data_IF_949240310920
#
_entry.id   IF_949240310920
#
_cell.length_a   1.000
_cell.length_b   1.000
_cell.length_c   1.000
_cell.angle_alpha   90.00
_cell.angle_beta   90.00
_cell.angle_gamma   90.00
#
_symmetry.space_group_name_H-M   'P 1'
#
loop_
_entity.id
_entity.type
_entity.pdbx_description
1 polymer ?
#
# COMPACT_ATOMS: atom_id res chain seq x y z
N UNK A 1 67.93 -12.63 -54.41
CA UNK A 1 67.71 -12.56 -53.00
C UNK A 1 66.67 -14.10 -52.59
N UNK A 2 66.67 -14.86 -52.43
CA UNK A 2 65.92 -16.25 -51.73
C UNK A 2 64.40 -15.82 -51.34
N UNK A 3 63.67 -16.34 -52.23
CA UNK A 3 63.15 -17.47 -52.40
C UNK A 3 63.09 -19.43 -51.53
N UNK A 4 62.39 -19.63 -51.37
CA UNK A 4 62.17 -21.02 -50.98
C UNK A 4 62.22 -21.03 -49.57
N UNK A 5 61.56 -22.39 -49.19
CA UNK A 5 60.64 -23.71 -49.63
C UNK A 5 60.17 -24.56 -48.14
N UNK A 6 59.06 -24.61 -48.74
CA UNK A 6 58.46 -26.59 -48.09
C UNK A 6 58.56 -26.65 -46.47
N UNK A 7 57.10 -26.95 -46.24
CA UNK A 7 56.45 -28.49 -46.67
C UNK A 7 57.17 -29.29 -45.84
N UNK A 8 56.45 -30.11 -44.17
CA UNK A 8 56.53 -31.40 -44.10
C UNK A 8 55.22 -31.82 -43.50
N UNK A 9 54.18 -32.34 -43.78
CA UNK A 9 54.32 -33.82 -43.81
C UNK A 9 54.35 -34.41 -42.07
N UNK A 10 52.90 -34.78 -41.75
CA UNK A 10 52.78 -36.05 -41.26
C UNK A 10 51.57 -36.32 -40.14
N UNK A 11 50.58 -36.85 -40.99
CA UNK A 11 49.87 -38.27 -40.70
C UNK A 11 50.06 -38.29 -39.36
N UNK A 12 49.49 -39.92 -38.94
CA UNK A 12 47.97 -40.11 -39.38
C UNK A 12 47.79 -40.95 -38.34
N UNK A 13 46.43 -41.33 -38.36
CA UNK A 13 45.56 -42.30 -37.21
C UNK A 13 46.41 -43.88 -36.67
N UNK A 14 46.24 -44.22 -35.95
CA UNK A 14 46.33 -45.36 -35.65
C UNK A 14 45.88 -46.20 -33.65
N UNK A 15 44.86 -47.24 -33.69
CA UNK A 15 43.97 -47.03 -32.84
C UNK A 15 45.03 -48.68 -32.30
N UNK A 16 44.30 -48.54 -30.79
CA UNK A 16 44.91 -50.23 -30.70
C UNK A 16 45.70 -50.04 -29.04
N UNK A 17 44.48 -50.19 -28.05
CA UNK A 17 44.40 -51.43 -27.41
C UNK A 17 45.98 -51.58 -26.10
N UNK A 18 45.27 -51.65 -25.03
CA UNK A 18 45.96 -52.34 -23.75
C UNK A 18 44.66 -51.89 -22.84
N UNK A 19 44.67 -53.50 -21.79
CA UNK A 19 43.87 -53.32 -21.12
C UNK A 19 44.16 -53.29 -19.61
N UNK A 20 43.79 -52.29 -18.72
CA UNK A 20 43.78 -52.57 -17.32
C UNK A 20 42.52 -52.62 -16.31
N UNK A 21 42.41 -53.54 -16.09
CA UNK A 21 41.43 -54.05 -15.14
C UNK A 21 40.88 -52.85 -14.30
N UNK A 22 39.91 -52.30 -13.49
CA UNK A 22 39.73 -52.58 -11.58
C UNK A 22 40.01 -51.13 -11.19
N UNK A 23 38.98 -49.80 -11.30
CA UNK A 23 38.41 -50.15 -10.24
C UNK A 23 36.56 -49.59 -10.63
N UNK A 24 36.00 -49.85 -10.02
CA UNK A 24 34.58 -49.86 -9.51
C UNK A 24 34.28 -48.67 -8.62
N UNK A 25 34.40 -47.20 -9.06
CA UNK A 25 33.35 -46.18 -8.33
C UNK A 25 32.23 -47.24 -8.02
N UNK A 26 31.51 -47.17 -6.94
CA UNK A 26 30.23 -47.40 -6.08
C UNK A 26 29.69 -45.88 -5.74
N UNK A 27 28.88 -45.15 -7.03
CA UNK A 27 28.22 -44.92 -6.99
C UNK A 27 27.02 -45.28 -6.65
N UNK A 28 26.05 -45.11 -5.85
CA UNK A 28 24.72 -45.45 -5.04
C UNK A 28 24.56 -45.26 -6.70
N UNK A 29 23.72 -45.86 -7.56
CA UNK A 29 22.30 -45.88 -8.38
C UNK A 29 21.80 -44.84 -7.77
N UNK A 30 21.45 -43.90 -8.28
CA UNK A 30 20.10 -42.41 -8.05
C UNK A 30 18.62 -43.54 -8.30
N UNK A 31 18.62 -44.09 -7.08
CA UNK A 31 17.27 -44.29 -7.22
C UNK A 31 16.29 -43.71 -7.65
N UNK A 32 15.61 -43.67 -8.78
CA UNK A 32 14.53 -42.66 -9.86
C UNK A 32 13.32 -42.75 -9.01
N UNK A 33 12.53 -41.58 -8.09
CA UNK A 33 11.13 -42.54 -7.64
C UNK A 33 10.35 -42.96 -8.61
N UNK A 34 9.69 -43.53 -7.41
CA UNK A 34 8.63 -44.82 -8.02
C UNK A 34 7.66 -43.88 -9.11
N UNK A 35 6.88 -44.63 -10.32
CA UNK A 35 5.87 -44.11 -10.57
C UNK A 35 4.72 -43.71 -9.86
N UNK A 36 4.44 -42.43 -10.38
CA UNK A 36 3.23 -41.32 -8.79
C UNK A 36 3.20 -40.38 -9.59
N UNK A 37 1.98 -39.49 -9.20
CA UNK A 37 1.84 -38.11 -9.13
C UNK A 37 2.55 -37.58 -8.12
N UNK A 38 3.26 -36.35 -9.01
CA UNK A 38 4.63 -35.19 -7.95
C UNK A 38 3.34 -34.19 -8.88
N UNK A 39 3.98 -33.28 -8.00
CA UNK A 39 4.00 -31.57 -8.21
C UNK A 39 4.66 -31.43 -9.72
N UNK A 40 3.69 -30.28 -10.23
CA UNK A 40 4.36 -30.39 -11.91
C UNK A 40 5.62 -29.85 -11.71
N UNK A 41 6.50 -30.03 -12.63
CA UNK A 41 7.77 -29.45 -12.91
C UNK A 41 7.64 -28.53 -13.90
N UNK A 42 7.11 -28.51 -14.60
CA UNK A 42 6.51 -27.86 -15.50
C UNK A 42 6.39 -25.75 -15.16
N UNK A 43 6.63 -24.83 -15.16
CA UNK A 43 6.78 -23.72 -14.95
C UNK A 43 5.45 -22.93 -14.65
N UNK A 44 4.62 -23.79 -15.74
CA UNK A 44 3.36 -23.49 -15.90
C UNK A 44 2.33 -24.47 -15.18
N UNK A 45 3.23 -25.44 -14.54
CA UNK A 45 2.25 -26.47 -13.98
C UNK A 45 1.47 -26.27 -12.74
N UNK A 46 -0.16 -26.43 -13.06
CA UNK A 46 -0.58 -26.14 -11.96
C UNK A 46 -1.29 -27.41 -11.68
N UNK A 47 -1.23 -28.05 -10.41
CA UNK A 47 -1.22 -29.24 -9.72
C UNK A 47 -0.25 -29.98 -9.70
N UNK A 48 -1.07 -31.76 -9.90
CA UNK A 48 0.36 -32.94 -10.15
C UNK A 48 0.38 -33.22 -11.57
N UNK A 49 2.08 -33.77 -12.01
CA UNK A 49 1.88 -34.14 -13.25
C UNK A 49 1.75 -36.24 -12.75
N UNK A 50 1.73 -36.80 -13.67
CA UNK A 50 2.17 -38.15 -13.88
C UNK A 50 3.84 -38.53 -13.79
N UNK A 51 4.77 -38.97 -13.39
CA UNK A 51 5.91 -39.62 -13.38
C UNK A 51 5.68 -41.44 -13.32
N UNK A 52 6.26 -42.17 -14.78
CA UNK A 52 5.87 -43.09 -15.37
C UNK A 52 7.59 -44.24 -14.57
N UNK A 53 7.67 -43.68 -13.88
CA UNK A 53 9.42 -44.34 -13.54
C UNK A 53 10.33 -43.48 -14.31
N UNK A 54 10.67 -43.05 -15.58
CA UNK A 54 11.28 -42.82 -16.37
C UNK A 54 11.97 -41.42 -16.95
N UNK A 55 9.96 -40.89 -16.87
CA UNK A 55 9.84 -39.37 -17.75
C UNK A 55 8.49 -39.30 -16.88
N UNK A 56 8.46 -37.50 -17.11
CA UNK A 56 7.13 -36.85 -17.11
C UNK A 56 6.60 -37.34 -18.41
N UNK A 57 5.00 -37.41 -17.88
CA UNK A 57 3.80 -37.92 -18.91
C UNK A 57 3.16 -36.53 -19.02
N UNK A 58 2.55 -36.53 -20.38
CA UNK A 58 1.15 -35.70 -20.04
C UNK A 58 0.21 -35.31 -19.44
N UNK A 59 -0.18 -36.05 -18.36
CA UNK A 59 -1.61 -36.03 -17.26
C UNK A 59 -1.02 -35.37 -16.19
N UNK A 60 -2.14 -34.35 -16.44
CA UNK A 60 -1.97 -33.85 -15.06
C UNK A 60 -3.53 -33.62 -14.36
N UNK A 61 -3.42 -33.61 -13.24
CA UNK A 61 -4.35 -33.84 -11.84
C UNK A 61 -4.46 -32.16 -11.00
N UNK A 62 -6.02 -31.82 -10.61
CA UNK A 62 -5.85 -30.75 -10.10
C UNK A 62 -5.20 -31.29 -8.43
N UNK A 63 -4.48 -30.41 -7.68
CA UNK A 63 -4.06 -30.90 -6.31
C UNK A 63 -5.08 -31.60 -5.70
N UNK A 64 -5.24 -32.45 -4.82
CA UNK A 64 -6.40 -32.85 -3.75
C UNK A 64 -7.04 -32.08 -2.79
N UNK A 65 -5.54 -31.32 -2.56
CA UNK A 65 -6.12 -30.20 -1.28
C UNK A 65 -7.14 -29.08 -1.95
N UNK A 66 -6.70 -29.00 -2.69
CA UNK A 66 -7.90 -28.10 -3.74
C UNK A 66 -9.00 -28.10 -4.22
N UNK A 67 -9.42 -29.65 -4.42
CA UNK A 67 -10.67 -30.41 -4.43
C UNK A 67 -11.48 -30.15 -3.55
N UNK A 68 -10.98 -30.80 -2.17
CA UNK A 68 -11.69 -30.45 -0.87
C UNK A 68 -12.16 -29.32 -0.13
N UNK A 69 -11.62 -28.09 -0.94
CA UNK A 69 -12.01 -26.48 -0.70
C UNK A 69 -13.48 -25.81 -1.18
N UNK A 70 -14.36 -26.66 -2.35
CA UNK A 70 -15.83 -26.29 -2.80
C UNK A 70 -16.73 -27.28 -2.35
N UNK A 71 -16.89 -27.07 -1.05
CA UNK A 71 -18.28 -27.19 -0.63
C UNK A 71 -18.58 -26.28 0.07
N UNK A 72 -19.56 -25.54 -0.51
CA UNK A 72 -20.45 -24.64 0.20
C UNK A 72 -21.59 -25.03 0.26
N UNK A 73 -22.54 -24.15 1.67
CA UNK A 73 -23.52 -24.72 2.70
C UNK A 73 -24.69 -24.86 0.90
N UNK A 74 -24.85 -26.39 1.89
CA UNK A 74 -25.81 -27.06 0.86
C UNK A 74 -27.12 -26.54 1.72
N UNK A 75 -27.70 -26.21 0.66
CA UNK A 75 -29.30 -25.67 0.79
C UNK A 75 -30.63 -26.46 0.95
N UNK A 76 -31.22 -26.53 2.14
CA UNK A 76 -32.12 -27.30 2.56
C UNK A 76 -33.03 -27.71 1.88
N UNK A 77 -33.45 -29.18 1.61
CA UNK A 77 -34.31 -29.78 0.91
C UNK A 77 -34.98 -31.35 1.09
N UNK A 78 -36.23 -31.57 1.53
CA UNK A 78 -36.79 -32.43 2.68
C UNK A 78 -36.27 -33.62 2.84
N UNK A 79 -36.91 -34.56 3.46
CA UNK A 79 -37.06 -36.04 4.52
C UNK A 79 -37.55 -36.64 3.22
N UNK A 80 -36.81 -38.05 3.33
CA UNK A 80 -37.54 -39.42 3.04
C UNK A 80 -36.00 -40.16 3.55
N UNK A 81 -36.82 -41.55 3.98
CA UNK A 81 -36.61 -42.81 4.95
C UNK A 81 -35.27 -43.03 4.23
N UNK A 82 -34.45 -43.87 5.49
CA UNK A 82 -33.07 -45.11 6.01
C UNK A 82 -33.63 -45.79 5.22
N UNK A 83 -32.34 -46.56 4.43
CA UNK A 83 -32.32 -48.04 4.49
C UNK A 83 -31.00 -48.25 4.90
N UNK A 84 -31.17 -49.24 6.22
CA UNK A 84 -29.92 -49.69 7.43
C UNK A 84 -28.69 -50.72 6.24
N UNK A 85 -27.85 -50.94 6.59
CA UNK A 85 -27.03 -51.36 6.41
C UNK A 85 -25.86 -51.99 7.51
N UNK A 86 -25.40 -53.10 7.72
CA UNK A 86 -25.05 -53.89 9.12
C UNK A 86 -22.97 -53.66 8.90
N UNK A 87 -22.69 -54.42 9.81
CA UNK A 87 -21.15 -54.00 9.82
C UNK A 87 -20.34 -55.27 10.00
N UNK A 88 -19.12 -55.12 9.50
CA UNK A 88 -18.04 -56.07 9.93
C UNK A 88 -16.95 -55.80 10.25
N UNK A 89 -16.56 -56.33 11.41
CA UNK A 89 -14.77 -56.23 11.78
C UNK A 89 -13.85 -57.11 11.54
N UNK A 90 -12.63 -56.31 12.41
CA UNK A 90 -11.18 -57.72 12.43
C UNK A 90 -10.15 -57.03 12.54
N UNK A 91 -9.94 -57.07 14.04
CA UNK A 91 -8.55 -57.11 14.56
C UNK A 91 -7.35 -57.71 14.25
N UNK A 92 -5.79 -58.25 15.00
CA UNK A 92 -5.01 -57.01 15.47
C UNK A 92 -3.45 -57.48 15.07
N UNK A 93 -2.75 -56.91 16.37
CA UNK A 93 -1.30 -57.36 16.76
C UNK A 93 0.22 -56.85 16.06
N UNK A 94 0.99 -56.76 16.85
CA UNK A 94 1.60 -56.18 18.47
C UNK A 94 2.90 -56.35 18.75
N UNK A 95 3.41 -55.46 19.19
CA UNK A 95 4.23 -55.01 20.36
C UNK A 95 6.00 -55.67 19.85
N UNK A 96 6.47 -54.87 21.27
CA UNK A 96 7.63 -54.10 21.73
C UNK A 96 9.15 -53.26 21.95
N UNK A 97 9.46 -52.40 21.76
CA UNK A 97 10.57 -51.83 22.65
C UNK A 97 11.84 -52.09 22.97
N UNK A 98 12.91 -51.18 22.78
CA UNK A 98 14.23 -50.74 23.53
C UNK A 98 14.91 -50.23 22.85
N UNK A 99 16.03 -49.70 24.31
CA UNK A 99 16.36 -48.78 24.45
C UNK A 99 17.96 -48.17 23.87
N UNK A 100 18.29 -47.24 23.51
CA UNK A 100 19.70 -46.59 23.64
C UNK A 100 21.47 -47.47 23.96
N UNK A 101 22.29 -46.57 23.92
CA UNK A 101 22.91 -45.74 24.33
C UNK A 101 23.83 -44.99 23.20
N UNK A 102 23.91 -43.75 23.32
CA UNK A 102 24.74 -42.39 22.49
C UNK A 102 26.21 -42.26 22.78
N UNK A 103 27.00 -41.58 21.87
CA UNK A 103 27.95 -40.68 21.90
C UNK A 103 28.18 -39.71 21.08
N UNK A 104 28.72 -38.39 21.14
CA UNK A 104 29.12 -37.39 21.56
C UNK A 104 29.74 -36.38 20.97
N UNK A 105 29.10 -34.77 21.41
CA UNK A 105 29.05 -33.86 20.86
C UNK A 105 30.21 -33.35 20.05
N UNK A 106 30.42 -32.34 19.32
CA UNK A 106 30.54 -30.40 20.00
C UNK A 106 29.39 -29.52 19.88
N UNK A 107 29.73 -28.06 20.66
CA UNK A 107 28.77 -27.53 20.92
C UNK A 107 28.88 -26.35 20.15
N UNK A 108 28.13 -25.54 19.63
CA UNK A 108 28.20 -24.09 19.46
C UNK A 108 26.61 -23.73 18.95
N UNK A 109 25.99 -22.91 18.79
CA UNK A 109 25.77 -21.49 19.70
C UNK A 109 24.23 -21.00 19.94
N UNK A 110 23.82 -20.86 20.94
CA UNK A 110 21.69 -20.47 21.05
C UNK A 110 21.95 -19.20 20.42
N UNK A 111 20.69 -18.97 18.95
CA UNK A 111 20.10 -18.05 18.47
C UNK A 111 18.77 -17.74 18.98
N UNK A 112 18.53 -16.60 19.80
CA UNK A 112 16.93 -16.95 20.42
C UNK A 112 15.95 -17.05 19.11
N UNK A 113 15.24 -17.44 19.24
CA UNK A 113 13.87 -17.82 18.79
C UNK A 113 13.21 -16.57 18.93
N UNK A 114 11.98 -16.04 18.69
CA UNK A 114 10.60 -15.59 18.92
C UNK A 114 9.39 -16.23 17.92
N UNK A 115 8.57 -16.54 18.41
CA UNK A 115 7.91 -17.88 17.90
C UNK A 115 6.49 -16.96 17.01
N UNK A 116 6.19 -17.94 16.15
CA UNK A 116 5.60 -17.37 14.94
C UNK A 116 4.21 -18.05 15.51
N UNK A 117 2.87 -17.36 15.58
CA UNK A 117 2.02 -18.11 15.55
C UNK A 117 1.47 -18.15 14.05
N UNK A 118 0.38 -19.41 13.73
CA UNK A 118 0.04 -20.16 12.70
C UNK A 118 -1.44 -18.67 12.26
N UNK A 119 -1.48 -17.83 11.27
CA UNK A 119 -2.41 -16.94 10.68
C UNK A 119 -2.82 -18.30 9.74
N UNK A 120 -3.94 -18.91 9.91
CA UNK A 120 -4.90 -19.61 8.99
C UNK A 120 -5.60 -18.27 7.94
N UNK A 121 -5.82 -18.69 6.96
CA UNK A 121 -6.65 -17.94 5.44
C UNK A 121 -6.71 -16.78 4.92
N UNK A 122 -6.13 -16.56 4.03
CA UNK A 122 -6.27 -15.30 3.01
C UNK A 122 -5.67 -15.46 1.83
N UNK A 123 -6.74 -15.54 1.21
CA UNK A 123 -6.28 -15.94 -0.74
C UNK A 123 -5.06 -15.68 -1.60
N UNK A 124 -4.20 -16.59 -1.87
CA UNK A 124 -3.03 -16.88 -2.42
C UNK A 124 -3.19 -16.16 -4.05
N UNK A 125 -3.55 -15.26 -4.46
CA UNK A 125 -3.23 -14.47 -5.76
C UNK A 125 -1.87 -14.76 -6.38
N UNK A 126 -2.23 -15.19 -7.62
CA UNK A 126 -0.97 -15.67 -8.50
C UNK A 126 -0.46 -14.95 -9.02
N UNK A 127 -0.06 -13.95 -8.78
CA UNK A 127 1.21 -13.23 -9.94
C UNK A 127 2.62 -12.87 -9.70
N UNK A 128 3.10 -13.66 -9.50
CA UNK A 128 4.50 -13.60 -9.49
C UNK A 128 5.35 -12.81 -10.25
N UNK A 129 5.76 -11.74 -9.95
CA UNK A 129 6.39 -10.36 -10.67
C UNK A 129 7.75 -11.21 -10.59
N UNK A 130 8.73 -11.11 -11.84
CA UNK A 130 9.77 -11.43 -12.19
C UNK A 130 11.29 -11.31 -11.53
N UNK A 131 10.67 -10.02 -10.57
CA UNK A 131 11.91 -8.82 -10.26
C UNK A 131 11.80 -9.08 -8.40
N UNK A 132 12.25 -9.12 -7.69
CA UNK A 132 12.48 -9.28 -6.71
C UNK A 132 12.26 -8.04 -5.42
N UNK A 133 11.46 -7.71 -5.79
CA UNK A 133 10.71 -6.51 -5.07
C UNK A 133 9.79 -7.23 -4.01
N UNK A 134 10.04 -6.79 -2.60
CA UNK A 134 8.92 -7.59 -1.36
C UNK A 134 7.74 -6.91 -1.87
N UNK A 135 6.68 -8.05 -1.71
CA UNK A 135 5.08 -7.65 -1.96
C UNK A 135 5.08 -6.17 -1.16
N UNK A 136 3.96 -4.84 -1.30
CA UNK A 136 3.63 -3.76 -0.99
C UNK A 136 3.08 -4.52 0.26
N UNK A 137 3.50 -4.26 1.50
CA UNK A 137 3.14 -4.76 2.98
C UNK A 137 2.17 -3.56 3.07
N UNK A 138 0.38 -4.51 3.04
CA UNK A 138 -0.34 -3.10 3.35
C UNK A 138 -1.73 -3.08 2.09
N UNK A 139 -2.83 -1.83 2.11
CA UNK A 139 -3.60 -1.93 1.51
C UNK A 139 -3.26 -1.79 -0.07
N UNK A 140 -4.02 -2.26 -0.76
CA UNK A 140 -3.44 -1.80 -2.39
C UNK A 140 -4.89 -1.70 -3.04
N UNK A 141 -4.84 -0.97 -4.17
CA UNK A 141 -5.20 -0.50 -5.41
C UNK A 141 -6.24 -1.70 -6.01
N UNK A 142 -7.36 -1.97 -6.74
CA UNK A 142 -7.26 -3.33 -7.86
C UNK A 142 -6.55 -3.81 -8.42
N UNK A 143 -5.96 -2.41 -9.18
CA UNK A 143 -4.68 -2.97 -10.02
C UNK A 143 -3.21 -3.00 -9.49
N UNK A 144 -3.17 -3.16 -8.19
CA UNK A 144 -2.47 -3.88 -7.11
C UNK A 144 -1.05 -2.68 -6.69
N UNK A 145 -1.36 -1.70 -6.94
CA UNK A 145 -0.82 -0.10 -6.23
C UNK A 145 -0.63 0.05 -4.95
N UNK A 146 0.15 0.13 -3.98
CA UNK A 146 0.29 0.71 -2.65
C UNK A 146 -0.43 2.06 -2.31
N UNK A 147 -1.20 1.63 -1.37
CA UNK A 147 -1.73 3.03 -1.08
C UNK A 147 -0.54 3.90 0.22
N UNK A 148 -0.99 5.16 -0.23
CA UNK A 148 0.09 5.75 0.87
C UNK A 148 -0.62 5.91 2.67
N UNK A 149 0.47 5.78 3.12
CA UNK A 149 0.53 5.46 4.56
C UNK A 149 0.27 6.72 5.07
N UNK A 150 -0.65 6.82 6.31
CA UNK A 150 -1.39 7.40 7.21
C UNK A 150 -0.26 8.69 7.63
N UNK A 151 0.47 8.04 8.17
CA UNK A 151 1.97 9.13 8.42
C UNK A 151 2.65 9.98 7.33
N UNK A 152 2.66 9.77 6.40
CA UNK A 152 2.99 10.32 5.00
C UNK A 152 1.89 10.84 4.65
N UNK A 153 0.91 10.46 4.89
CA UNK A 153 0.07 11.57 4.41
C UNK A 153 -0.27 12.90 5.47
N UNK A 154 -0.36 12.71 6.62
CA UNK A 154 0.00 13.74 8.05
C UNK A 154 1.44 14.42 7.41
N UNK A 155 2.38 13.98 7.03
CA UNK A 155 3.34 14.63 6.95
C UNK A 155 3.20 15.77 6.07
N UNK A 156 2.63 15.18 4.53
CA UNK A 156 1.95 15.62 3.65
C UNK A 156 1.61 17.23 4.17
N UNK A 157 0.53 16.84 4.58
CA UNK A 157 -0.50 18.12 5.03
C UNK A 157 -0.08 18.81 5.85
N UNK A 158 0.94 18.55 7.06
CA UNK A 158 2.06 19.88 7.53
C UNK A 158 3.12 20.47 6.60
N UNK A 159 3.60 20.12 5.53
CA UNK A 159 4.10 20.55 4.42
C UNK A 159 3.36 21.80 3.74
N UNK A 160 2.42 20.97 2.93
CA UNK A 160 1.23 22.42 2.71
C UNK A 160 0.84 23.36 3.75
N UNK A 161 0.86 22.73 4.83
CA UNK A 161 0.19 23.57 5.94
C UNK A 161 1.30 25.05 5.95
N UNK A 162 2.48 24.83 5.95
CA UNK A 162 3.39 25.12 5.75
C UNK A 162 3.86 26.29 4.71
N UNK A 163 3.57 25.79 3.49
CA UNK A 163 3.63 26.34 2.10
C UNK A 163 2.58 27.47 2.13
N UNK A 164 1.12 27.29 2.79
CA UNK A 164 -0.10 28.29 3.11
C UNK A 164 0.45 29.16 4.18
N UNK A 165 0.93 28.60 5.28
CA UNK A 165 1.08 30.13 6.19
C UNK A 165 2.32 30.40 5.61
N UNK A 166 3.43 30.57 4.81
CA UNK A 166 4.40 31.33 4.08
C UNK A 166 3.38 32.32 3.43
N UNK A 167 2.16 31.77 2.29
CA UNK A 167 1.79 32.41 1.01
C UNK A 167 0.31 33.63 2.33
N UNK A 168 0.32 33.09 3.35
CA UNK A 168 -0.76 33.35 4.28
C UNK A 168 0.27 35.04 4.49
N UNK A 169 1.07 34.31 5.34
CA UNK A 169 1.49 35.97 5.84
C UNK A 169 2.31 36.92 4.72
N UNK A 170 2.91 36.19 3.36
CA UNK A 170 2.94 37.07 1.91
C UNK A 170 2.19 38.09 1.60
N UNK A 171 0.71 37.85 1.71
CA UNK A 171 -0.15 37.96 1.64
C UNK A 171 -1.18 39.12 2.73
N UNK A 172 -0.77 38.78 3.86
CA UNK A 172 -1.07 39.71 5.38
C UNK A 172 -0.31 40.71 4.84
N UNK A 173 0.99 41.11 4.72
CA UNK A 173 1.98 42.12 4.72
C UNK A 173 1.05 43.33 3.50
N UNK A 174 0.47 42.70 2.75
CA UNK A 174 -0.87 43.63 1.46
C UNK A 174 -1.84 44.27 2.26
N UNK A 175 -2.02 43.73 3.48
CA UNK A 175 -3.40 44.02 4.05
C UNK A 175 -2.71 44.84 5.68
N UNK A 176 -1.06 44.33 5.68
CA UNK A 176 -0.49 45.07 6.98
C UNK A 176 -0.98 46.25 7.33
N UNK A 177 -0.65 47.54 7.05
CA UNK A 177 -0.76 48.55 6.61
C UNK A 177 -2.56 49.02 6.96
N UNK A 178 -3.19 48.70 6.49
CA UNK A 178 -4.47 48.55 6.96
C UNK A 178 -5.51 48.25 7.97
N UNK A 179 -4.97 47.00 8.55
CA UNK A 179 -5.41 46.56 9.87
C UNK A 179 -4.69 47.14 10.55
N UNK A 180 -3.74 47.61 10.64
CA UNK A 180 -2.98 48.41 11.57
C UNK A 180 -3.12 49.48 11.93
N UNK A 181 -3.60 50.43 10.69
CA UNK A 181 -4.01 51.82 10.90
C UNK A 181 -5.49 51.80 11.73
N UNK A 182 -6.34 50.42 11.14
CA UNK A 182 -7.76 50.41 11.64
C UNK A 182 -7.74 49.95 13.42
N UNK A 183 -7.20 48.98 13.63
CA UNK A 183 -6.54 49.11 14.82
C UNK A 183 -6.07 50.24 15.84
N UNK A 184 -5.12 51.12 15.50
CA UNK A 184 -4.49 52.25 15.98
C UNK A 184 -5.48 53.31 15.79
N UNK A 185 -6.55 53.28 15.33
CA UNK A 185 -7.20 54.22 15.60
C UNK A 185 -8.20 53.88 16.29
N UNK A 186 -8.69 52.65 16.41
CA UNK A 186 -9.56 52.27 17.65
C UNK A 186 -8.93 51.52 18.93
N UNK A 187 -7.81 51.79 19.46
CA UNK A 187 -7.38 51.93 20.84
C UNK A 187 -6.85 53.48 20.79
N UNK A 188 -6.78 54.49 19.97
CA UNK A 188 -6.72 55.84 19.76
C UNK A 188 -8.23 56.46 20.79
N UNK A 189 -9.29 55.72 19.95
CA UNK A 189 -10.66 56.29 20.63
C UNK A 189 -10.93 55.59 22.14
N UNK A 190 -10.69 53.93 21.92
CA UNK A 190 -10.48 53.71 23.68
C UNK A 190 -10.15 54.72 24.32
N UNK A 191 -8.73 54.76 24.15
CA UNK A 191 -8.24 55.55 25.49
C UNK A 191 -8.85 57.09 25.86
N UNK A 192 -8.75 57.48 24.57
CA UNK A 192 -9.64 58.83 24.66
C UNK A 192 -10.99 58.83 25.81
N UNK A 193 -12.00 57.73 25.34
CA UNK A 193 -13.28 57.63 25.91
C UNK A 193 -12.84 57.29 27.55
N UNK A 194 -11.48 56.94 27.89
CA UNK A 194 -11.37 56.78 29.27
C UNK A 194 -10.35 57.61 30.03
N UNK A 195 -9.74 58.20 28.98
CA UNK A 195 -9.63 59.77 29.64
C UNK A 195 -10.67 60.32 29.78
N UNK A 196 -11.53 60.16 29.09
CA UNK A 196 -12.54 61.58 29.19
C UNK A 196 -13.89 60.88 30.47
N UNK A 197 -13.55 59.80 30.83
CA UNK A 197 -14.37 59.45 31.93
C UNK A 197 -15.61 58.77 31.50
N UNK A 198 -15.51 58.46 30.16
CA UNK A 198 -16.81 57.93 29.60
C UNK A 198 -16.96 56.32 29.87
N UNK A 199 -17.57 55.42 29.96
CA UNK A 199 -18.07 54.36 30.08
C UNK A 199 -18.00 53.33 28.74
N UNK A 200 -18.51 53.88 27.75
CA UNK A 200 -18.85 53.71 26.31
C UNK A 200 -17.30 53.59 25.62
N UNK A 201 -17.31 52.17 25.49
CA UNK A 201 -16.13 51.97 24.99
C UNK A 201 -16.19 51.22 23.77
N UNK A 202 -15.34 51.68 22.45
CA UNK A 202 -16.21 51.39 21.71
C UNK A 202 -15.60 49.67 20.98
N UNK A 203 -16.47 49.40 20.24
CA UNK A 203 -15.45 47.79 19.95
C UNK A 203 -14.65 47.87 19.14
N UNK A 204 -13.62 46.97 18.73
CA UNK A 204 -12.59 46.78 17.61
C UNK A 204 -13.40 45.96 16.32
N UNK A 205 -14.82 45.27 16.63
CA UNK A 205 -15.65 45.06 15.39
C UNK A 205 -16.39 45.86 14.54
N UNK A 206 -16.27 47.38 14.90
CA UNK A 206 -17.62 48.27 14.55
C UNK A 206 -16.95 48.53 13.43
N UNK A 207 -17.77 48.98 12.35
CA UNK A 207 -17.61 48.82 10.96
C UNK A 207 -16.94 50.38 10.68
N UNK A 208 -17.09 51.59 11.27
CA UNK A 208 -16.03 52.41 11.41
C UNK A 208 -14.80 52.45 11.13
N UNK A 209 -14.40 51.31 11.67
CA UNK A 209 -12.94 51.00 12.14
C UNK A 209 -12.47 50.51 10.95
N UNK A 210 -13.25 49.53 10.61
CA UNK A 210 -12.87 48.85 9.31
C UNK A 210 -12.04 47.60 9.42
N UNK A 211 -11.52 47.05 10.76
CA UNK A 211 -10.89 45.84 11.16
C UNK A 211 -11.52 44.70 10.80
N UNK A 212 -12.79 44.77 10.89
CA UNK A 212 -13.58 43.73 10.45
C UNK A 212 -13.53 43.52 9.10
N UNK A 213 -13.66 44.35 8.45
CA UNK A 213 -14.24 44.62 6.78
C UNK A 213 -12.33 43.86 6.46
N UNK A 214 -11.48 44.36 6.54
CA UNK A 214 -10.04 44.29 6.04
C UNK A 214 -9.79 42.75 6.36
N UNK A 215 -10.41 42.30 7.59
CA UNK A 215 -10.10 40.93 7.78
C UNK A 215 -10.60 39.98 7.16
N UNK A 216 -11.84 40.65 6.77
CA UNK A 216 -12.69 39.37 6.12
C UNK A 216 -12.28 39.59 4.18
N UNK A 217 -11.60 40.46 4.19
CA UNK A 217 -10.96 40.62 2.65
C UNK A 217 -9.89 39.78 2.23
N UNK A 218 -9.07 39.87 3.58
CA UNK A 218 -8.05 38.95 3.65
C UNK A 218 -8.12 37.81 3.72
N UNK A 219 -9.14 36.99 4.30
CA UNK A 219 -9.65 35.85 4.93
C UNK A 219 -9.84 34.99 3.24
N UNK A 220 -10.80 35.88 2.82
CA UNK A 220 -11.55 35.05 1.41
C UNK A 220 -10.10 35.44 0.85
N UNK A 221 -9.44 36.19 0.17
CA UNK A 221 -8.41 36.51 -0.77
C UNK A 221 -7.54 34.72 -0.39
N UNK A 222 -6.56 34.49 1.07
CA UNK A 222 -6.82 33.17 1.01
C UNK A 222 -6.89 32.15 1.38
N UNK A 223 -8.27 32.22 0.78
CA UNK A 223 -8.76 31.03 0.90
C UNK A 223 -9.34 30.94 -0.57
N UNK A 224 -9.13 31.97 -1.15
CA UNK A 224 -9.26 31.72 -3.09
C UNK A 224 -7.80 31.32 -2.92
N UNK A 225 -7.01 32.16 -2.86
CA UNK A 225 -5.74 31.25 -3.55
C UNK A 225 -5.40 29.99 -2.93
N UNK A 226 -5.60 29.48 -2.00
CA UNK A 226 -5.05 28.33 -1.34
C UNK A 226 -6.29 27.01 -2.22
N UNK A 227 -7.83 27.92 -2.92
CA UNK A 227 -8.59 26.81 -2.93
C UNK A 227 -8.23 26.16 -4.71
N UNK A 228 -7.74 27.63 -5.33
CA UNK A 228 -6.78 27.63 -6.30
C UNK A 228 -5.27 26.31 -6.50
N UNK A 229 -4.63 27.04 -5.79
CA UNK A 229 -3.37 25.82 -5.31
C UNK A 229 -3.68 24.49 -5.08
N UNK A 230 -4.41 24.08 -4.53
CA UNK A 230 -4.52 22.68 -4.31
C UNK A 230 -5.33 22.17 -5.72
N UNK A 231 -6.57 22.66 -5.94
CA UNK A 231 -7.18 22.66 -7.24
C UNK A 231 -6.27 22.36 -8.52
N UNK A 232 -5.77 23.17 -8.98
CA UNK A 232 -4.77 23.08 -10.03
C UNK A 232 -3.47 22.45 -9.78
N UNK A 233 -3.00 21.83 -8.90
CA UNK A 233 -1.88 20.96 -8.58
C UNK A 233 -2.70 19.44 -8.34
N UNK A 234 -3.56 19.21 -7.74
CA UNK A 234 -4.05 18.19 -7.78
C UNK A 234 -4.77 17.69 -9.37
N UNK A 235 -5.61 18.67 -9.99
CA UNK A 235 -5.65 18.55 -11.60
C UNK A 235 -4.47 18.67 -12.18
N UNK A 236 -3.41 18.72 -12.89
CA UNK A 236 -2.30 18.56 -13.50
C UNK A 236 -1.28 17.90 -12.99
N UNK A 237 -0.79 18.48 -12.07
CA UNK A 237 0.09 17.14 -11.08
C UNK A 237 -0.48 15.79 -10.05
N UNK A 238 -1.97 15.42 -10.13
CA UNK A 238 -2.39 14.53 -9.48
C UNK A 238 -1.92 14.59 -7.89
N UNK A 239 -1.43 15.58 -7.63
CA UNK A 239 -0.46 15.85 -6.04
C UNK A 239 -0.50 17.18 -5.75
N UNK A 240 -0.47 17.42 -4.27
CA UNK A 240 0.13 18.59 -3.94
C UNK A 240 1.46 18.57 -3.39
N UNK A 241 1.82 19.48 -2.99
CA UNK A 241 3.97 19.93 -2.80
C UNK A 241 4.23 18.88 -1.84
N UNK A 242 3.32 19.05 -0.53
CA UNK A 242 3.24 18.01 0.28
C UNK A 242 3.39 16.45 -0.09
N UNK A 243 2.36 16.09 -0.83
CA UNK A 243 2.22 14.70 -1.11
C UNK A 243 3.74 14.64 -2.56
N UNK A 244 4.03 15.44 -3.03
CA UNK A 244 4.89 14.79 -3.35
C UNK A 244 6.44 14.61 -3.00
N UNK A 245 6.39 15.97 -2.06
CA UNK A 245 7.69 15.35 -0.95
C UNK A 245 7.89 14.54 -0.77
N UNK A 246 6.51 13.40 -0.38
CA UNK A 246 6.79 12.24 0.22
C UNK A 246 6.00 11.40 -0.66
N UNK A 247 6.44 11.16 -1.82
CA UNK A 247 6.13 10.24 -2.58
C UNK A 247 4.97 9.84 -2.70
N UNK A 248 4.06 10.70 -2.83
CA UNK A 248 2.31 10.35 -2.39
C UNK A 248 1.90 10.86 -4.06
N UNK A 249 0.40 9.92 -4.28
CA UNK A 249 0.14 10.17 -5.08
C UNK A 249 -1.66 10.35 -5.31
N UNK A 250 -2.45 11.41 -5.52
CA UNK A 250 -3.83 11.13 -5.78
C UNK A 250 -4.25 10.64 -6.79
N UNK A 251 -4.85 9.52 -7.17
CA UNK A 251 -5.69 8.97 -8.30
C UNK A 251 -7.39 8.45 -8.39
N UNK A 252 -7.56 8.04 -9.11
CA UNK A 252 -9.27 7.66 -9.30
C UNK A 252 -9.22 6.26 -8.47
N UNK A 253 -10.19 6.04 -7.23
CA UNK A 253 -10.22 4.84 -6.40
C UNK A 253 -10.00 3.38 -7.76
N UNK A 254 -9.51 2.65 -7.24
CA UNK A 254 -9.44 0.88 -7.74
C UNK A 254 -8.13 1.42 -9.03
N UNK A 255 -7.39 2.51 -9.39
CA UNK A 255 -6.81 2.70 -10.63
C UNK A 255 -5.93 3.50 -10.45
N UNK A 256 -4.29 3.03 -9.54
CA UNK A 256 -3.29 3.51 -9.39
C UNK A 256 -1.99 3.31 -10.78
N UNK A 257 -2.40 2.85 -11.49
CA UNK A 257 -1.09 2.96 -12.85
C UNK A 257 -1.57 4.41 -13.76
N UNK A 258 -2.55 5.01 -13.92
CA UNK A 258 -3.02 6.38 -14.13
C UNK A 258 -1.96 7.34 -14.50
N UNK A 259 -2.04 8.20 -15.57
CA UNK A 259 -0.86 8.57 -15.41
C UNK A 259 -1.41 10.05 -14.23
N UNK A 260 -0.24 11.08 -13.90
CA UNK A 260 -0.36 11.90 -13.20
C UNK A 260 -1.69 12.89 -13.60
N UNK A 261 -1.84 13.48 -12.79
CA UNK A 261 -3.41 14.67 -13.02
C UNK A 261 -4.24 13.87 -12.59
N UNK A 262 -5.47 14.44 -12.28
CA UNK A 262 -6.81 14.40 -12.28
C UNK A 262 -7.92 15.78 -13.05
N UNK A 263 -9.20 14.66 -13.76
CA UNK A 263 -10.13 15.26 -14.23
C UNK A 263 -10.58 16.44 -13.27
N UNK A 264 -10.92 17.53 -13.95
CA UNK A 264 -11.77 18.88 -13.09
C UNK A 264 -12.88 18.27 -12.23
N UNK A 265 -13.57 17.34 -12.49
CA UNK A 265 -14.73 17.29 -11.62
C UNK A 265 -14.90 16.54 -10.62
N UNK A 266 -13.52 15.39 -10.41
CA UNK A 266 -13.02 14.87 -9.26
C UNK A 266 -12.18 15.79 -8.62
N UNK A 267 -11.33 16.27 -9.16
CA UNK A 267 -10.66 17.82 -8.48
C UNK A 267 -11.60 18.91 -7.55
N UNK A 268 -12.39 19.01 -8.21
CA UNK A 268 -13.31 20.15 -8.15
C UNK A 268 -14.02 19.43 -6.83
N UNK A 269 -15.07 18.45 -6.70
CA UNK A 269 -15.37 17.69 -5.85
C UNK A 269 -14.82 17.36 -4.42
N UNK A 270 -13.06 17.06 -4.91
CA UNK A 270 -12.24 16.65 -3.62
C UNK A 270 -11.54 17.94 -2.93
N UNK A 271 -11.70 18.93 -3.57
CA UNK A 271 -10.99 19.94 -3.01
C UNK A 271 -12.72 21.01 -2.22
N UNK A 272 -13.05 20.91 -3.43
CA UNK A 272 -15.02 21.72 -2.39
C UNK A 272 -14.78 21.12 -1.08
N UNK A 273 -14.81 19.48 -0.86
CA UNK A 273 -15.43 18.79 0.36
C UNK A 273 -14.52 19.67 1.89
N UNK A 274 -13.21 19.33 1.05
CA UNK A 274 -12.23 20.17 2.34
C UNK A 274 -12.25 21.85 2.60
N UNK A 275 -12.75 22.47 1.38
CA UNK A 275 -12.87 23.53 1.22
C UNK A 275 -14.57 24.26 2.00
N UNK A 276 -15.15 23.27 2.28
CA UNK A 276 -16.73 23.58 2.80
C UNK A 276 -16.46 24.15 4.28
N UNK A 277 -15.33 22.92 4.76
CA UNK A 277 -15.18 23.43 6.14
C UNK A 277 -14.20 24.63 6.29
N UNK A 278 -13.37 24.85 5.58
CA UNK A 278 -12.42 26.17 5.87
C UNK A 278 -13.47 27.62 5.80
N UNK A 279 -14.48 27.62 4.75
CA UNK A 279 -15.65 28.17 4.22
C UNK A 279 -16.42 28.57 5.44
N UNK A 280 -16.99 27.66 6.10
CA UNK A 280 -18.17 27.58 7.76
C UNK A 280 -16.67 27.72 8.68
N UNK A 281 -15.60 27.52 8.57
CA UNK A 281 -14.60 28.24 9.83
C UNK A 281 -14.72 30.03 9.69
N UNK A 282 -14.51 30.70 8.47
CA UNK A 282 -15.25 32.17 8.36
C UNK A 282 -16.48 32.14 9.25
N UNK A 283 -17.10 31.84 9.67
CA UNK A 283 -18.47 32.47 9.94
C UNK A 283 -18.48 32.37 11.76
N UNK A 284 -18.34 33.92 12.47
CA UNK A 284 -18.46 34.11 13.79
C UNK A 284 -18.96 33.49 14.93
N UNK A 285 -19.74 32.55 14.69
CA UNK A 285 -21.12 32.46 15.46
C UNK A 285 -20.63 30.50 15.61
N UNK A 286 -20.47 30.02 14.20
CA UNK A 286 -20.79 28.37 13.98
C UNK A 286 -19.13 28.24 13.09
N UNK A 287 -17.81 29.04 13.10
CA UNK A 287 -16.88 28.87 13.06
C UNK A 287 -15.93 27.40 13.63
N UNK A 288 -16.24 27.04 14.82
CA UNK A 288 -15.81 26.08 15.29
C UNK A 288 -16.55 24.62 14.60
N UNK A 289 -17.41 24.35 13.74
CA UNK A 289 -18.14 23.75 12.94
C UNK A 289 -16.99 23.34 12.03
N UNK A 290 -16.25 23.85 11.62
CA UNK A 290 -15.57 23.86 10.25
C UNK A 290 -14.49 23.32 10.95
N UNK A 291 -14.03 22.98 11.68
CA UNK A 291 -12.52 22.30 12.36
C UNK A 291 -13.51 21.00 12.69
N UNK A 292 -14.45 20.73 13.31
CA UNK A 292 -15.28 19.38 12.88
C UNK A 292 -15.40 19.00 11.74
N UNK A 293 -15.81 19.36 10.82
CA UNK A 293 -15.63 18.81 9.38
C UNK A 293 -14.47 18.28 8.99
N UNK A 294 -13.33 18.86 9.26
CA UNK A 294 -11.93 18.23 9.25
C UNK A 294 -11.52 17.39 9.81
N UNK A 295 -11.96 17.34 10.89
CA UNK A 295 -11.75 16.27 12.03
C UNK A 295 -12.69 14.95 11.45
N UNK A 296 -13.93 14.93 11.13
CA UNK A 296 -14.44 14.41 10.62
C UNK A 296 -13.80 13.42 9.45
N UNK A 297 -13.48 14.25 8.52
CA UNK A 297 -12.71 13.59 7.21
C UNK A 297 -11.10 12.64 7.25
N UNK A 298 -10.80 13.01 8.69
CA UNK A 298 -9.79 12.53 9.11
C UNK A 298 -9.83 11.01 9.97
N UNK A 299 -11.22 11.51 10.67
CA UNK A 299 -11.89 9.98 11.90
C UNK A 299 -12.16 8.90 10.27
N UNK A 300 -12.71 9.81 9.58
CA UNK A 300 -13.25 8.66 8.84
C UNK A 300 -12.26 8.00 7.52
N UNK A 301 -11.48 8.60 7.32
CA UNK A 301 -9.88 8.09 6.72
C UNK A 301 -9.49 7.29 7.50
N UNK A 302 -9.26 7.30 8.68
CA UNK A 302 -8.48 6.54 9.59
C UNK A 302 -9.08 5.51 9.82
N UNK A 303 -10.48 5.01 9.97
CA UNK A 303 -11.22 3.82 10.14
C UNK A 303 -11.31 2.95 8.56
N UNK A 304 -11.73 3.59 7.69
CA UNK A 304 -11.69 3.03 6.03
C UNK A 304 -10.57 2.26 6.03
N UNK A 305 -10.89 0.91 5.51
CA UNK A 305 -9.99 0.03 4.93
C UNK A 305 -9.46 0.33 3.67
N UNK A 306 -9.92 1.22 2.71
CA UNK A 306 -9.20 1.89 1.87
C UNK A 306 -8.44 3.16 1.77
N UNK A 307 -8.52 3.27 2.91
CA UNK A 307 -7.87 5.18 3.60
C UNK A 307 -8.00 5.98 3.10
N UNK A 308 -9.27 5.73 2.61
CA UNK A 308 -10.14 7.00 1.84
C UNK A 308 -10.86 8.03 3.06
N UNK A 309 -10.28 9.11 3.26
CA UNK A 309 -10.75 10.70 3.83
C UNK A 309 -12.09 10.85 3.17
N UNK A 310 -13.00 11.68 3.75
CA UNK A 310 -14.41 11.83 3.30
C UNK A 310 -14.44 12.56 1.71
N UNK A 311 -13.73 13.45 1.45
CA UNK A 311 -13.02 14.15 0.68
C UNK A 311 -12.70 13.24 -0.63
N UNK A 312 -12.05 12.34 -0.33
CA UNK A 312 -11.31 11.38 -1.17
C UNK A 312 -12.60 10.56 -1.99
N UNK A 313 -13.41 10.14 -0.63
CA UNK A 313 -14.96 9.21 -1.02
C UNK A 313 -16.00 10.17 -2.01
N UNK A 314 -16.27 11.05 -1.43
CA UNK A 314 -16.71 12.11 -2.60
C UNK A 314 -16.42 12.55 -4.21
N UNK A 315 -15.29 12.51 -4.08
CA UNK A 315 -14.25 12.56 -5.49
C UNK A 315 -14.20 11.20 -5.95
N UNK A 316 -14.66 10.34 -5.74
CA UNK A 316 -13.86 8.64 -5.95
C UNK A 316 -12.41 9.04 -6.39
N UNK A 317 -12.00 9.45 -5.65
CA UNK A 317 -10.15 9.26 -5.12
C UNK A 317 -9.29 8.36 -4.35
N UNK A 318 -8.23 8.07 -4.25
CA UNK A 318 -7.30 7.65 -3.51
C UNK A 318 -5.96 8.23 -3.58
N UNK A 319 -5.38 8.21 -2.46
CA UNK A 319 -4.01 8.30 -2.33
C UNK A 319 -3.25 7.28 -2.34
N UNK A 320 -1.94 7.08 -3.09
CA UNK A 320 -1.28 6.14 -3.45
C UNK A 320 0.14 6.59 -2.82
N UNK A 321 0.54 5.71 -2.75
CA UNK A 321 2.64 5.89 -2.67
C UNK A 321 3.30 5.41 -3.78
N UNK A 322 4.05 6.35 -4.35
CA UNK A 322 5.11 6.18 -5.79
C UNK A 322 6.40 6.14 -5.06
N UNK A 323 6.60 5.53 -3.64
CA UNK A 323 7.93 5.24 -3.47
C UNK A 323 8.02 3.71 -3.50
N UNK A 324 9.03 2.89 -3.79
CA UNK A 324 8.67 1.22 -3.72
C UNK A 324 8.39 0.67 -2.62
#
# INVERSE_FOLDING_TARGET
MSEDSRNDQNQGSGYGHDLQAGQQDGRPAQQLPPAGWYSDPHPQGIGQRYWDGARWTHSTRPDPATAAGVAGPAEAAPTAPVQQAQPQPGYPQGRPGQVQPQPGYPQAQPDYGQGGYPYVGGYQQPWRTEAGFAYPSGPVTADGVRLGGWGARFVAWIIDGILLVVIQTIVLQLFFRDIVTAMMQWQQDVISAFNNGSTDVPSPLDPVYGVTTQWYVFQVVVLIIGFVYFLLLTHYRGATLGQQALGLRVVPVDRGRVPAGLPWGPSLIRIGVLWVGRVIGLLPVIGFLGNLVQLADVIYGLANKKRQTLHCRFSGTQVISTRP
#
